data_IF_626842173077
#
_entry.id   IF_626842173077
#
_cell.length_a   1.000
_cell.length_b   1.000
_cell.length_c   1.000
_cell.angle_alpha   90.00
_cell.angle_beta   90.00
_cell.angle_gamma   90.00
#
_symmetry.space_group_name_H-M   'P 1'
#
loop_
_entity.id
_entity.type
_entity.pdbx_description
1 polymer ?
#
# COMPACT_ATOMS: atom_id res chain seq x y z
N UNK A 1 -7.26 -0.95 -6.17
CA UNK A 1 -7.10 -1.00 -4.69
C UNK A 1 -5.83 -0.32 -4.22
N UNK A 2 -5.29 -0.79 -3.09
CA UNK A 2 -4.07 -0.24 -2.49
C UNK A 2 -4.03 1.29 -2.55
N UNK A 3 -3.54 1.82 -3.66
CA UNK A 3 -3.46 3.28 -3.83
C UNK A 3 -4.86 3.91 -3.87
N UNK A 4 -5.88 3.07 -3.71
CA UNK A 4 -7.26 3.55 -3.72
C UNK A 4 -7.95 3.22 -2.40
N UNK A 5 -8.92 4.05 -2.02
CA UNK A 5 -9.66 3.85 -0.77
C UNK A 5 -10.45 2.55 -0.80
N UNK A 6 -9.89 1.51 -0.19
CA UNK A 6 -10.54 0.20 -0.15
C UNK A 6 -10.37 -0.43 1.23
N UNK A 7 -9.12 -0.76 1.56
CA UNK A 7 -8.81 -1.39 2.84
C UNK A 7 -7.99 -0.44 3.73
N UNK A 8 -8.26 -0.47 5.03
CA UNK A 8 -7.56 0.37 5.98
C UNK A 8 -6.08 0.01 6.08
N UNK A 9 -5.61 -0.86 5.18
CA UNK A 9 -4.22 -1.28 5.17
C UNK A 9 -3.47 -0.58 4.06
N UNK A 10 -4.14 0.39 3.44
CA UNK A 10 -3.57 1.18 2.35
C UNK A 10 -2.13 1.60 2.65
N UNK A 11 -1.84 1.84 3.92
CA UNK A 11 -0.52 2.27 4.34
C UNK A 11 0.35 1.06 4.68
N UNK A 12 0.61 0.24 3.67
CA UNK A 12 1.43 -0.96 3.84
C UNK A 12 2.86 -0.60 4.21
N UNK A 13 3.49 -1.38 5.12
CA UNK A 13 4.87 -1.13 5.58
C UNK A 13 5.86 -1.04 4.43
N UNK A 14 6.57 0.08 4.38
CA UNK A 14 7.57 0.31 3.33
C UNK A 14 8.75 -0.65 3.49
N UNK A 15 9.57 -0.74 2.43
CA UNK A 15 10.74 -1.63 2.45
C UNK A 15 10.33 -3.06 2.73
N UNK A 16 9.14 -3.43 2.25
CA UNK A 16 8.60 -4.77 2.46
C UNK A 16 7.94 -5.28 1.18
N UNK A 17 7.53 -6.58 1.13
CA UNK A 17 6.85 -7.13 -0.03
C UNK A 17 5.59 -6.33 -0.32
N UNK A 18 5.02 -5.81 0.76
CA UNK A 18 3.82 -5.00 0.70
C UNK A 18 4.20 -3.59 0.24
N UNK A 19 4.97 -2.91 1.09
CA UNK A 19 5.44 -1.56 0.81
C UNK A 19 4.29 -0.56 0.64
N UNK A 20 4.58 0.68 0.99
CA UNK A 20 3.59 1.76 0.92
C UNK A 20 3.15 2.04 -0.52
N UNK A 21 1.98 2.70 -0.69
CA UNK A 21 1.45 3.02 -2.02
C UNK A 21 2.19 4.19 -2.67
N UNK A 22 1.48 4.93 -3.53
CA UNK A 22 2.05 6.07 -4.23
C UNK A 22 3.28 5.65 -5.04
N UNK A 23 3.41 4.35 -5.26
CA UNK A 23 4.54 3.80 -6.01
C UNK A 23 4.38 2.29 -6.14
N UNK A 24 4.35 1.61 -4.99
CA UNK A 24 4.20 0.17 -4.94
C UNK A 24 2.84 -0.22 -4.38
N UNK A 25 2.15 -1.10 -5.08
CA UNK A 25 0.83 -1.56 -4.66
C UNK A 25 0.93 -2.88 -3.91
N UNK A 26 0.27 -2.95 -2.75
CA UNK A 26 0.28 -4.15 -1.92
C UNK A 26 -1.06 -4.87 -2.00
#
# INVERSE_FOLDING_TARGET
GCMILLDTDIWCPCSHPYACPENICC
#
